data_IF_773730110621
#
_entry.id   IF_773730110621
#
_cell.length_a   1.000
_cell.length_b   1.000
_cell.length_c   1.000
_cell.angle_alpha   90.00
_cell.angle_beta   90.00
_cell.angle_gamma   90.00
#
_symmetry.space_group_name_H-M   'P 1'
#
loop_
_entity.id
_entity.type
_entity.pdbx_description
1 polymer ?
#
# COMPACT_ATOMS: atom_id res chain seq x y z
N UNK A 1 -4.96 -16.55 1.06
CA UNK A 1 -6.07 -16.34 1.42
C UNK A 1 -7.17 -16.54 -0.07
N UNK A 2 -6.60 -17.31 -1.29
CA UNK A 2 -7.40 -16.84 -2.67
C UNK A 2 -8.20 -18.14 -2.83
N UNK A 3 -8.16 -19.15 -1.96
CA UNK A 3 -8.72 -20.42 -2.27
C UNK A 3 -10.03 -20.97 -1.38
N UNK A 4 -10.54 -19.82 -0.61
CA UNK A 4 -11.80 -20.09 0.18
C UNK A 4 -13.01 -19.36 -0.40
N UNK A 5 -12.81 -18.14 -1.01
CA UNK A 5 -14.15 -17.56 -1.89
C UNK A 5 -14.97 -18.14 -2.89
N UNK A 6 -14.38 -19.07 -3.33
CA UNK A 6 -15.24 -20.08 -4.39
C UNK A 6 -16.14 -21.03 -3.46
N UNK A 7 -15.51 -21.56 -2.45
CA UNK A 7 -16.37 -22.86 -1.34
C UNK A 7 -17.60 -21.98 -0.49
N UNK A 8 -17.49 -20.93 -0.32
CA UNK A 8 -18.12 -20.14 0.18
C UNK A 8 -19.75 -19.57 -0.42
N UNK A 9 -19.33 -19.18 -1.81
CA UNK A 9 -20.11 -18.98 -3.13
C UNK A 9 -21.50 -20.37 -3.14
N UNK A 10 -20.24 -21.36 -3.41
CA UNK A 10 -21.49 -22.55 -3.83
C UNK A 10 -22.31 -23.43 -2.28
N UNK A 11 -21.55 -22.98 -1.32
CA UNK A 11 -22.55 -22.94 0.06
C UNK A 11 -23.73 -22.24 -0.21
N UNK A 12 -23.67 -21.25 -0.20
CA UNK A 12 -24.73 -19.85 -0.10
C UNK A 12 -25.76 -20.07 -1.29
N UNK A 13 -25.40 -20.79 -2.35
CA UNK A 13 -26.31 -20.92 -3.38
C UNK A 13 -26.75 -22.44 -3.05
N UNK A 14 -26.84 -23.15 -2.50
CA UNK A 14 -27.15 -24.55 -1.97
C UNK A 14 -28.74 -24.16 -1.12
N UNK A 15 -28.74 -22.71 -0.11
CA UNK A 15 -29.61 -22.73 0.81
C UNK A 15 -30.87 -21.97 0.41
N UNK A 16 -31.25 -22.02 -1.25
CA UNK A 16 -31.83 -20.78 -1.58
C UNK A 16 -33.06 -21.17 -2.44
N UNK A 17 -32.87 -22.98 -3.21
CA UNK A 17 -33.50 -23.04 -4.30
C UNK A 17 -34.17 -24.60 -3.54
N UNK A 18 -35.14 -25.06 -3.95
CA UNK A 18 -35.87 -26.61 -3.75
C UNK A 18 -35.26 -27.56 -4.41
N UNK A 19 -34.10 -28.02 -4.48
CA UNK A 19 -33.62 -29.24 -4.97
C UNK A 19 -33.98 -30.13 -4.15
N UNK A 20 -34.08 -31.43 -4.39
CA UNK A 20 -34.83 -32.84 -3.88
C UNK A 20 -33.68 -32.98 -3.31
N UNK A 21 -33.71 -33.72 -1.84
CA UNK A 21 -33.02 -34.37 -0.65
C UNK A 21 -32.16 -35.09 -1.29
N UNK A 22 -32.26 -35.98 -2.40
CA UNK A 22 -31.39 -37.06 -3.48
C UNK A 22 -30.06 -35.93 -4.26
N UNK A 23 -30.72 -34.81 -4.75
CA UNK A 23 -30.16 -34.01 -5.50
C UNK A 23 -28.69 -33.22 -4.82
N UNK A 24 -29.31 -32.82 -3.71
CA UNK A 24 -28.17 -32.41 -2.69
C UNK A 24 -27.29 -33.18 -1.87
N UNK A 25 -27.69 -34.67 -1.62
CA UNK A 25 -26.37 -35.31 -1.24
C UNK A 25 -25.50 -35.84 -2.30
N UNK A 26 -26.06 -36.12 -3.72
CA UNK A 26 -25.23 -36.59 -5.22
C UNK A 26 -24.41 -35.14 -5.03
N UNK A 27 -24.64 -33.68 -5.11
CA UNK A 27 -23.91 -32.48 -5.05
C UNK A 27 -22.72 -32.55 -3.40
N UNK A 28 -23.28 -32.89 -2.56
CA UNK A 28 -22.44 -32.67 -1.21
C UNK A 28 -21.15 -33.68 -1.36
N UNK A 29 -21.01 -35.21 -1.98
CA UNK A 29 -20.72 -35.86 -2.41
C UNK A 29 -19.57 -35.56 -3.13
N UNK A 30 -20.04 -34.75 -4.18
CA UNK A 30 -19.01 -34.55 -5.46
C UNK A 30 -18.45 -33.52 -5.24
N UNK A 31 -18.98 -32.35 -4.23
CA UNK A 31 -17.87 -31.19 -3.86
C UNK A 31 -16.79 -32.18 -2.89
N UNK A 32 -17.38 -32.70 -2.12
CA UNK A 32 -16.53 -33.55 -1.45
C UNK A 32 -15.03 -33.85 -1.68
N UNK A 33 -15.60 -34.69 -2.72
CA UNK A 33 -14.28 -35.21 -3.84
C UNK A 33 -13.66 -34.19 -4.26
N UNK A 34 -14.36 -33.39 -4.86
CA UNK A 34 -13.56 -32.59 -5.79
C UNK A 34 -12.68 -31.35 -4.25
N UNK A 35 -12.71 -31.32 -3.36
CA UNK A 35 -12.27 -30.55 -2.20
C UNK A 35 -10.95 -31.60 -1.79
N UNK A 36 -11.28 -32.90 -1.32
CA UNK A 36 -10.03 -33.57 -1.28
C UNK A 36 -9.12 -34.06 -2.70
N UNK A 37 -9.53 -34.01 -3.48
CA UNK A 37 -8.44 -34.25 -4.17
C UNK A 37 -7.79 -32.91 -4.96
N UNK A 38 -8.33 -31.49 -4.47
CA UNK A 38 -7.73 -30.50 -4.52
C UNK A 38 -6.73 -30.14 -3.53
N UNK A 39 -6.61 -30.49 -2.41
CA UNK A 39 -6.03 -30.63 -1.06
C UNK A 39 -5.07 -31.87 -1.69
N UNK A 40 -5.53 -32.88 -1.79
CA UNK A 40 -4.35 -33.67 -2.31
C UNK A 40 -2.93 -33.41 -3.09
N UNK A 41 -3.64 -32.47 -4.53
CA UNK A 41 -3.12 -31.69 -5.12
C UNK A 41 -1.83 -30.51 -4.73
N UNK A 42 -2.79 -30.11 -3.76
CA UNK A 42 -1.99 -28.76 -3.49
C UNK A 42 -0.76 -29.43 -2.12
N UNK A 43 -1.33 -30.29 -2.02
CA UNK A 43 0.05 -31.24 -0.84
C UNK A 43 1.25 -31.66 -1.62
N UNK A 44 1.15 -32.84 -3.03
CA UNK A 44 1.94 -33.03 -3.81
C UNK A 44 2.76 -31.96 -4.36
N UNK A 45 2.17 -31.08 -4.54
CA UNK A 45 2.92 -29.79 -5.19
C UNK A 45 3.49 -28.94 -4.06
N UNK A 46 3.29 -28.82 -2.92
CA UNK A 46 3.86 -28.18 -1.66
C UNK A 46 4.96 -28.96 -1.62
N UNK A 47 5.05 -30.59 -1.43
CA UNK A 47 5.64 -31.42 -0.91
C UNK A 47 7.05 -31.68 -2.08
N UNK A 48 6.63 -31.20 -2.99
CA UNK A 48 7.75 -31.50 -4.46
C UNK A 48 8.87 -29.92 -4.98
N UNK A 49 7.84 -29.08 -4.17
CA UNK A 49 8.37 -27.75 -4.05
C UNK A 49 9.61 -27.53 -2.74
N UNK A 50 8.92 -27.98 -2.13
CA UNK A 50 9.88 -28.36 -0.98
C UNK A 50 11.16 -29.20 -0.60
N UNK A 51 11.19 -30.19 -1.72
CA UNK A 51 12.23 -31.29 -2.18
C UNK A 51 13.19 -30.29 -2.95
N UNK A 52 12.77 -29.61 -4.07
CA UNK A 52 13.04 -28.85 -5.12
C UNK A 52 13.82 -27.49 -3.96
N UNK A 53 13.52 -27.38 -2.92
CA UNK A 53 14.18 -25.99 -2.32
C UNK A 53 14.97 -26.49 -1.26
N UNK A 54 15.06 -27.89 -0.89
CA UNK A 54 15.61 -28.48 0.23
C UNK A 54 16.88 -28.67 -0.53
N UNK A 55 16.90 -29.63 -2.06
CA UNK A 55 17.76 -29.85 -2.83
C UNK A 55 19.02 -29.20 -3.24
N UNK A 56 18.28 -27.90 -3.58
CA UNK A 56 18.75 -26.60 -3.52
C UNK A 56 20.10 -26.13 -2.36
N UNK A 57 19.24 -26.19 -1.51
CA UNK A 57 20.00 -25.83 -0.40
C UNK A 57 20.84 -26.66 -0.20
N UNK A 58 20.99 -28.13 -0.01
CA UNK A 58 21.97 -28.61 -0.12
C UNK A 58 23.03 -28.41 -1.27
N UNK A 59 22.69 -28.75 -2.53
CA UNK A 59 23.71 -28.33 -3.26
C UNK A 59 24.65 -27.20 -3.26
N UNK A 60 23.89 -26.30 -2.28
CA UNK A 60 24.73 -24.65 -2.15
C UNK A 60 25.05 -25.10 -1.36
N UNK A 61 25.52 -25.92 -0.13
CA UNK A 61 25.99 -25.53 0.96
C UNK A 61 25.44 -25.41 2.24
N UNK A 62 24.01 -25.31 2.06
CA UNK A 62 23.17 -24.57 3.19
C UNK A 62 22.53 -23.61 2.92
N UNK A 63 21.91 -22.41 4.06
CA UNK A 63 21.81 -21.31 3.51
C UNK A 63 22.59 -20.55 3.51
N UNK A 64 23.94 -20.30 4.35
CA UNK A 64 25.05 -19.99 4.09
C UNK A 64 25.87 -20.07 2.70
N UNK A 65 25.87 -20.59 1.63
CA UNK A 65 26.10 -20.64 0.48
C UNK A 65 24.89 -19.90 -0.69
N UNK A 66 24.27 -20.22 -0.20
CA UNK A 66 22.99 -19.27 -1.11
C UNK A 66 22.94 -17.73 -0.85
N UNK A 67 23.63 -17.39 0.31
CA UNK A 67 23.76 -15.93 0.82
C UNK A 67 25.00 -15.21 0.09
N UNK A 68 25.99 -16.59 0.32
CA UNK A 68 27.12 -16.13 -0.62
C UNK A 68 27.15 -16.06 -2.04
N UNK A 69 26.56 -16.75 -2.94
CA UNK A 69 26.15 -16.56 -3.93
C UNK A 69 25.51 -15.25 -4.22
N UNK A 70 24.55 -14.92 -3.54
CA UNK A 70 23.77 -13.87 -3.75
C UNK A 70 24.39 -11.98 -3.43
N UNK A 71 25.50 -12.50 -2.68
CA UNK A 71 26.47 -11.44 -2.74
C UNK A 71 27.84 -11.42 -3.52
N UNK A 72 27.75 -12.55 -3.93
CA UNK A 72 28.48 -12.80 -5.34
C UNK A 72 28.47 -12.23 -6.26
N UNK A 73 26.97 -12.60 -6.48
CA UNK A 73 25.90 -11.99 -7.54
C UNK A 73 25.87 -10.29 -7.70
N UNK A 74 25.66 -9.72 -6.64
CA UNK A 74 25.70 -7.80 -5.92
C UNK A 74 26.96 -7.46 -6.68
N UNK A 75 27.85 -8.16 -6.10
CA UNK A 75 29.68 -7.79 -6.52
C UNK A 75 29.64 -7.54 -7.49
N UNK A 76 29.19 -8.77 -8.29
CA UNK A 76 29.88 -8.94 -10.11
C UNK A 76 28.66 -7.64 -10.95
N UNK A 77 27.68 -7.49 -10.07
CA UNK A 77 26.83 -6.36 -10.80
C UNK A 77 27.39 -4.98 -10.63
N UNK A 78 28.26 -4.99 -9.57
CA UNK A 78 28.74 -3.12 -9.02
C UNK A 78 30.60 -3.13 -9.67
N UNK A 79 31.42 -4.83 -9.73
CA UNK A 79 32.94 -4.56 -10.01
C UNK A 79 32.97 -3.79 -12.01
N UNK A 80 32.02 -3.67 -12.76
CA UNK A 80 32.40 -2.96 -13.72
C UNK A 80 32.54 -1.71 -14.12
N UNK A 81 32.42 -0.37 -12.86
CA UNK A 81 32.23 1.00 -13.25
C UNK A 81 33.13 1.89 -12.31
N UNK A 82 34.19 1.54 -12.64
CA UNK A 82 35.69 2.29 -12.02
C UNK A 82 36.36 3.09 -13.28
N UNK A 83 34.81 3.49 -14.35
CA UNK A 83 34.93 4.71 -14.90
C UNK A 83 35.09 5.80 -14.47
N UNK A 84 36.01 6.54 -14.17
CA UNK A 84 36.06 7.90 -13.36
C UNK A 84 34.61 8.72 -14.16
N UNK A 85 33.43 8.51 -13.80
CA UNK A 85 32.62 9.47 -14.37
C UNK A 85 32.42 11.00 -13.47
N UNK A 86 33.19 11.32 -14.47
CA UNK A 86 33.11 13.44 -14.24
C UNK A 86 31.81 13.08 -13.92
N UNK A 87 31.20 13.99 -12.78
CA UNK A 87 29.81 14.16 -12.28
C UNK A 87 29.62 15.60 -12.84
N UNK A 88 29.31 15.34 -14.51
CA UNK A 88 28.13 16.17 -15.16
C UNK A 88 27.38 16.69 -14.33
N UNK A 89 27.32 17.35 -13.55
CA UNK A 89 25.63 18.44 -12.98
C UNK A 89 24.73 18.82 -14.38
N UNK A 90 24.47 18.22 -14.79
CA UNK A 90 23.25 17.89 -15.83
C UNK A 90 22.22 18.90 -15.16
N UNK A 91 21.98 20.17 -15.30
CA UNK A 91 21.11 21.18 -14.45
C UNK A 91 19.74 20.39 -15.69
N UNK A 92 19.00 19.40 -14.67
CA UNK A 92 17.75 19.04 -15.58
C UNK A 92 17.43 20.16 -15.42
N UNK A 93 17.20 21.01 -16.55
CA UNK A 93 16.36 22.06 -16.85
C UNK A 93 14.90 21.25 -17.17
N UNK A 94 14.11 21.07 -16.29
CA UNK A 94 12.98 20.27 -16.18
C UNK A 94 12.09 21.39 -16.58
N UNK A 95 11.42 21.32 -18.14
CA UNK A 95 10.04 21.69 -19.18
C UNK A 95 9.39 21.19 -18.45
N UNK A 96 9.05 22.06 -16.84
CA UNK A 96 7.71 21.73 -16.20
C UNK A 96 6.19 22.57 -17.22
N UNK A 97 5.93 21.76 -18.54
CA UNK A 97 4.52 21.79 -18.80
C UNK A 97 4.08 22.86 -17.64
N UNK A 98 3.34 23.74 -18.47
CA UNK A 98 2.46 24.80 -18.08
C UNK A 98 1.53 23.79 -16.66
N UNK A 99 1.53 24.25 -15.42
CA UNK A 99 0.47 23.67 -14.27
C UNK A 99 -0.63 24.56 -14.94
N UNK A 100 -1.98 23.88 -14.93
CA UNK A 100 -3.46 24.32 -14.43
C UNK A 100 -4.13 24.24 -13.46
N UNK A 101 -3.90 25.94 -12.93
CA UNK A 101 -4.31 25.67 -11.76
C UNK A 101 -5.76 25.81 -11.66
N UNK A 102 -6.29 25.06 -10.80
CA UNK A 102 -7.77 25.14 -10.44
C UNK A 102 -7.99 25.57 -9.02
N UNK A 103 -8.94 26.66 -8.84
CA UNK A 103 -9.47 27.31 -7.39
C UNK A 103 -10.28 26.82 -6.73
N UNK A 104 -10.40 26.06 -5.57
CA UNK A 104 -11.19 25.97 -4.48
C UNK A 104 -11.97 27.11 -4.46
N UNK A 105 -13.63 26.27 -4.53
CA UNK A 105 -14.40 26.92 -4.64
C UNK A 105 -14.94 27.34 -2.71
N UNK A 106 -15.62 28.15 -1.85
CA UNK A 106 -15.57 28.47 -0.97
C UNK A 106 -16.11 27.20 0.11
N UNK A 107 -16.88 26.63 -0.74
CA UNK A 107 -17.29 24.99 0.06
C UNK A 107 -15.75 24.13 0.47
N UNK A 108 -15.10 23.94 -0.49
CA UNK A 108 -13.84 22.98 -1.03
C UNK A 108 -13.03 23.56 0.17
N UNK A 109 -12.91 24.83 0.09
CA UNK A 109 -11.84 25.91 1.18
C UNK A 109 -12.03 25.80 2.54
N UNK A 110 -14.08 25.60 2.87
CA UNK A 110 -14.12 25.45 4.21
C UNK A 110 -13.74 23.92 4.64
N UNK A 111 -14.06 22.88 3.95
CA UNK A 111 -13.71 21.55 4.14
C UNK A 111 -12.25 21.44 3.84
N UNK A 112 -11.16 21.87 3.36
CA UNK A 112 -9.83 21.76 3.63
C UNK A 112 -9.70 22.18 5.05
N UNK A 113 -9.39 23.21 5.46
CA UNK A 113 -9.49 23.90 6.26
C UNK A 113 -10.13 22.59 7.77
N UNK A 114 -11.33 22.44 7.69
CA UNK A 114 -11.96 21.51 8.90
C UNK A 114 -10.93 20.32 8.67
N UNK A 115 -10.73 19.83 7.43
CA UNK A 115 -9.61 18.38 7.21
C UNK A 115 -8.60 18.68 8.39
N UNK A 116 -7.72 20.01 7.83
CA UNK A 116 -6.35 20.44 8.67
C UNK A 116 -6.79 20.15 9.84
N UNK A 117 -7.81 20.75 10.58
CA UNK A 117 -8.35 21.02 12.14
C UNK A 117 -8.62 19.71 12.62
N UNK A 118 -8.39 18.42 11.62
CA UNK A 118 -8.42 17.01 12.43
C UNK A 118 -6.84 16.98 12.32
N UNK A 119 -5.76 17.53 12.42
CA UNK A 119 -4.36 16.91 12.01
C UNK A 119 -3.72 17.55 12.57
N UNK A 120 -2.47 17.55 12.95
CA UNK A 120 -1.23 18.14 13.33
C UNK A 120 0.18 18.69 12.27
N UNK A 121 0.55 19.49 11.88
CA UNK A 121 1.61 18.98 10.88
C UNK A 121 3.11 18.87 11.37
N UNK A 122 3.82 18.37 11.14
CA UNK A 122 5.32 17.86 11.74
C UNK A 122 5.92 19.25 11.88
N UNK A 123 5.57 19.93 10.50
CA UNK A 123 6.41 21.28 10.43
C UNK A 123 5.59 22.42 9.79
N UNK A 124 5.92 23.52 10.11
CA UNK A 124 5.45 24.57 9.23
C UNK A 124 5.77 24.44 7.69
N UNK A 125 6.78 23.74 7.41
CA UNK A 125 7.29 23.58 6.22
C UNK A 125 6.78 22.46 5.22
N UNK A 126 5.38 22.17 6.18
CA UNK A 126 4.88 20.66 5.29
C UNK A 126 3.63 21.57 4.71
N UNK A 127 4.03 21.64 3.32
CA UNK A 127 2.53 22.02 2.10
C UNK A 127 2.32 21.47 1.54
N UNK A 128 0.45 21.65 2.03
CA UNK A 128 -0.67 20.87 2.09
C UNK A 128 -1.76 21.43 1.32
N UNK A 129 -1.09 22.93 0.79
CA UNK A 129 -2.23 24.07 0.67
C UNK A 129 -2.72 23.97 -0.76
N UNK A 130 -2.11 23.08 -1.71
CA UNK A 130 -2.35 22.41 -3.03
C UNK A 130 -2.85 20.90 -3.38
N UNK A 131 -2.90 20.43 -1.95
CA UNK A 131 -4.26 19.29 -1.65
C UNK A 131 -5.10 18.76 -2.97
N UNK A 132 -5.40 18.22 -3.39
CA UNK A 132 -6.56 17.31 -3.75
C UNK A 132 -8.10 17.27 -3.22
N UNK A 133 -9.00 18.31 -3.49
CA UNK A 133 -10.56 17.62 -2.57
C UNK A 133 -10.54 16.07 -2.26
N UNK A 134 -10.20 15.13 -2.92
CA UNK A 134 -10.20 13.55 -3.07
C UNK A 134 -8.53 13.62 -1.89
N UNK A 135 -8.01 14.31 -1.84
CA UNK A 135 -6.66 13.80 -0.51
C UNK A 135 -7.17 14.31 0.69
N UNK A 136 -8.27 15.44 0.77
CA UNK A 136 -9.11 15.93 1.88
C UNK A 136 -9.90 14.71 2.36
N UNK A 137 -10.43 14.36 1.62
CA UNK A 137 -11.26 13.35 2.25
C UNK A 137 -10.75 12.18 2.52
N UNK A 138 -9.46 11.79 2.36
CA UNK A 138 -8.82 10.65 2.48
C UNK A 138 -8.34 10.92 3.64
N UNK A 139 -7.49 12.39 4.25
CA UNK A 139 -6.92 12.33 5.56
C UNK A 139 -8.00 12.68 6.50
N UNK A 140 -9.60 13.09 6.16
CA UNK A 140 -10.56 12.93 6.92
C UNK A 140 -10.59 11.78 7.27
N UNK A 141 -11.12 10.65 5.97
CA UNK A 141 -11.06 9.23 7.06
C UNK A 141 -9.95 8.47 7.12
N UNK A 142 -8.38 9.03 7.03
CA UNK A 142 -7.53 8.31 8.44
C UNK A 142 -8.16 8.76 9.77
N UNK A 143 -8.41 10.07 9.89
CA UNK A 143 -8.46 10.67 11.46
C UNK A 143 -9.78 9.99 11.80
N UNK A 144 -10.90 9.60 11.35
CA UNK A 144 -11.82 9.16 11.57
C UNK A 144 -11.80 7.23 12.01
N UNK A 145 -10.40 7.07 11.23
CA UNK A 145 -9.92 5.49 11.65
C UNK A 145 -9.08 5.76 12.76
N UNK A 146 -8.14 6.69 13.09
CA UNK A 146 -7.56 6.67 14.46
C UNK A 146 -9.03 7.18 15.67
N UNK A 147 -9.76 7.56 15.36
CA UNK A 147 -10.77 7.75 16.78
C UNK A 147 -11.27 6.92 16.95
N UNK A 148 -11.30 6.01 16.03
CA UNK A 148 -12.21 4.79 16.36
C UNK A 148 -11.13 3.96 17.07
N UNK A 149 -9.89 3.63 16.41
CA UNK A 149 -9.41 2.37 16.62
C UNK A 149 -8.79 2.89 18.34
N UNK A 150 -8.32 4.46 18.80
CA UNK A 150 -7.99 4.59 19.75
C UNK A 150 -9.18 5.37 21.18
N UNK A 151 -10.39 5.37 20.76
CA UNK A 151 -11.63 5.86 21.26
C UNK A 151 -11.45 6.95 21.61
N UNK A 152 -10.38 7.98 20.73
CA UNK A 152 -10.40 9.39 21.11
C UNK A 152 -10.45 10.60 20.05
N UNK A 153 -11.57 11.21 20.11
CA UNK A 153 -12.37 11.98 19.25
C UNK A 153 -11.50 13.09 19.14
N UNK A 154 -10.21 13.13 20.01
CA UNK A 154 -9.58 14.78 19.84
C UNK A 154 -8.22 14.02 19.35
N UNK A 155 -7.57 12.34 19.14
CA UNK A 155 -6.71 12.04 18.70
C UNK A 155 -6.14 13.39 17.11
N UNK A 156 -5.23 13.82 16.84
CA UNK A 156 -4.82 14.31 15.61
C UNK A 156 -3.70 13.68 15.06
N UNK A 157 -3.91 12.81 13.85
CA UNK A 157 -2.75 12.56 13.06
C UNK A 157 -1.81 13.37 12.62
N UNK A 158 -0.65 13.14 12.36
CA UNK A 158 0.69 13.75 12.01
C UNK A 158 1.07 13.63 11.08
N UNK A 159 0.83 15.17 9.84
CA UNK A 159 1.16 14.88 8.84
C UNK A 159 2.46 15.53 8.36
N UNK A 160 3.77 14.68 7.74
CA UNK A 160 4.85 14.78 7.63
C UNK A 160 5.34 15.03 6.44
N UNK A 161 4.73 14.98 5.18
CA UNK A 161 4.75 15.75 4.15
C UNK A 161 3.79 15.39 3.08
N UNK A 162 3.62 16.65 2.44
CA UNK A 162 2.62 16.65 1.12
C UNK A 162 3.63 17.09 -0.19
N UNK A 163 3.28 18.27 -0.67
CA UNK A 163 3.76 18.85 -1.62
C UNK A 163 5.08 19.97 -0.85
N UNK A 164 6.02 19.14 -0.47
CA UNK A 164 7.47 19.93 0.50
C UNK A 164 8.56 19.43 0.18
N UNK A 165 8.92 18.17 -0.61
CA UNK A 165 10.11 17.69 -0.15
C UNK A 165 10.79 17.52 -2.00
N UNK A 166 11.59 17.70 -1.76
CA UNK A 166 12.52 17.40 -3.29
C UNK A 166 13.02 16.08 -3.38
N UNK A 167 12.78 15.58 -2.06
CA UNK A 167 13.53 13.85 -2.03
C UNK A 167 12.55 12.89 -2.55
N UNK A 168 11.74 13.37 -3.43
CA UNK A 168 10.41 12.30 -3.34
C UNK A 168 11.25 11.96 -4.87
N UNK A 169 10.67 10.96 -5.25
CA UNK A 169 11.20 10.33 -6.93
C UNK A 169 10.26 11.77 -8.03
N UNK A 170 11.29 11.25 -8.85
CA UNK A 170 11.08 12.66 -10.37
C UNK A 170 9.25 12.24 -10.34
N UNK A 171 8.36 10.76 -10.75
CA UNK A 171 7.31 10.84 -10.77
C UNK A 171 6.42 10.93 -9.64
N UNK A 172 6.71 11.10 -8.35
CA UNK A 172 5.96 10.87 -7.21
C UNK A 172 4.80 11.76 -7.21
N UNK A 173 3.15 11.23 -6.21
CA UNK A 173 2.27 11.82 -6.37
C UNK A 173 2.23 12.82 -5.78
N UNK A 174 2.77 13.08 -4.77
CA UNK A 174 3.32 14.29 -4.22
C UNK A 174 3.79 15.56 -4.54
N UNK A 175 4.19 15.61 -5.51
CA UNK A 175 4.43 16.94 -6.74
C UNK A 175 2.96 17.63 -7.36
N UNK A 176 2.19 16.70 -7.68
CA UNK A 176 0.70 16.40 -8.59
C UNK A 176 -0.19 17.13 -6.99
N UNK A 177 0.01 16.82 -5.98
CA UNK A 177 -0.34 17.66 -4.80
C UNK A 177 -1.54 16.21 -4.40
N UNK A 178 -1.18 15.02 -4.93
CA UNK A 178 -2.30 13.71 -5.07
C UNK A 178 -1.85 12.85 -4.04
N UNK A 179 -0.80 12.96 -2.89
CA UNK A 179 -0.49 12.20 -2.12
C UNK A 179 0.12 12.74 -0.73
N UNK A 180 -0.23 12.27 0.33
CA UNK A 180 -0.16 13.03 1.61
C UNK A 180 1.00 11.30 2.70
N UNK A 181 1.93 11.92 3.63
CA UNK A 181 2.70 11.19 4.61
C UNK A 181 1.99 11.27 5.64
N UNK A 182 1.68 10.19 6.56
CA UNK A 182 0.65 10.56 7.76
C UNK A 182 1.98 9.60 8.88
N UNK A 183 2.34 10.35 9.64
CA UNK A 183 2.95 9.78 10.47
C UNK A 183 2.12 8.23 11.55
N UNK A 184 2.91 6.75 11.49
CA UNK A 184 1.99 6.18 12.12
C UNK A 184 2.95 5.50 13.16
N UNK A 185 4.18 5.90 13.03
CA UNK A 185 5.12 5.35 14.37
C UNK A 185 4.89 5.86 15.90
N UNK A 186 4.10 6.80 16.12
CA UNK A 186 3.56 7.47 17.25
C UNK A 186 3.02 6.34 18.07
N UNK A 187 2.28 5.09 17.17
CA UNK A 187 1.82 3.93 17.85
C UNK A 187 3.05 3.05 17.87
N UNK A 188 3.09 2.91 19.32
CA UNK A 188 4.50 1.84 19.74
C UNK A 188 4.46 0.27 19.38
N UNK A 189 3.43 -0.32 19.32
CA UNK A 189 3.29 -1.65 18.79
C UNK A 189 2.54 -1.38 17.60
N UNK A 190 3.78 -2.35 16.81
CA UNK A 190 3.99 -3.26 15.67
C UNK A 190 2.93 -3.89 14.74
N UNK A 191 2.49 -4.67 15.60
CA UNK A 191 1.23 -5.16 14.89
C UNK A 191 -0.16 -4.06 15.31
N UNK A 192 -0.29 -3.35 16.19
CA UNK A 192 -1.01 -2.26 15.85
C UNK A 192 -1.05 -1.30 14.99
N UNK A 193 -0.21 -1.17 14.25
CA UNK A 193 0.47 -0.19 13.01
C UNK A 193 -0.47 -1.17 11.89
N UNK A 194 -0.01 -2.17 11.96
CA UNK A 194 0.02 -3.19 10.92
C UNK A 194 -1.75 -3.02 10.84
N UNK A 195 -2.76 -3.42 11.90
CA UNK A 195 -3.94 -3.56 11.76
C UNK A 195 -3.97 -1.96 11.32
N UNK A 196 -3.83 -0.81 11.93
CA UNK A 196 -4.32 0.47 11.50
C UNK A 196 -4.62 0.77 10.40
N UNK A 197 -2.90 0.71 9.64
CA UNK A 197 -2.89 0.40 8.11
C UNK A 197 -4.17 -0.02 7.16
N UNK A 198 -3.83 -1.70 7.57
CA UNK A 198 -4.71 -3.16 6.84
C UNK A 198 -6.14 -1.50 7.24
N UNK A 199 -6.94 -1.30 8.23
CA UNK A 199 -7.83 -0.10 7.84
C UNK A 199 -8.19 0.59 7.17
N UNK A 200 -7.34 1.59 7.39
CA UNK A 200 -7.27 2.62 6.58
C UNK A 200 -7.07 2.51 4.93
N UNK A 201 -6.15 1.86 4.40
CA UNK A 201 -6.50 0.83 3.41
C UNK A 201 -8.05 0.41 3.13
N UNK A 202 -8.53 -0.15 3.82
CA UNK A 202 -10.24 -0.92 3.68
C UNK A 202 -11.01 0.28 3.61
N UNK A 203 -11.02 0.95 4.48
CA UNK A 203 -11.98 2.29 4.67
C UNK A 203 -11.71 3.59 3.23
N UNK A 204 -10.29 3.74 2.85
CA UNK A 204 -10.41 4.42 1.34
C UNK A 204 -10.83 3.59 0.67
N UNK A 205 -10.76 2.00 0.34
CA UNK A 205 -10.96 1.39 -0.66
C UNK A 205 -9.96 1.59 -1.74
N UNK A 206 -10.24 0.86 -3.15
CA UNK A 206 -9.62 1.01 -4.61
C UNK A 206 -9.29 2.27 -5.34
N UNK A 207 -9.71 3.48 -4.42
CA UNK A 207 -9.63 4.75 -5.15
C UNK A 207 -8.20 5.36 -4.96
N UNK A 208 -7.52 4.76 -3.43
CA UNK A 208 -6.55 5.14 -2.99
C UNK A 208 -5.76 4.15 -3.27
N UNK A 209 -4.00 4.18 -3.30
CA UNK A 209 -3.20 3.43 -3.05
C UNK A 209 -2.66 3.90 -1.35
N UNK A 210 -2.29 2.64 -0.19
CA UNK A 210 -1.99 3.37 1.20
C UNK A 210 -0.78 2.14 1.36
N UNK A 211 0.33 2.63 1.45
CA UNK A 211 1.70 1.93 1.73
C UNK A 211 2.06 2.06 3.08
N UNK A 212 2.40 1.03 4.02
CA UNK A 212 2.82 1.72 5.37
C UNK A 212 4.55 1.29 4.76
N UNK A 213 4.64 2.80 4.57
CA UNK A 213 6.73 2.79 4.33
C UNK A 213 7.59 2.42 5.38
N UNK A 214 9.07 2.75 5.36
CA UNK A 214 9.90 2.90 6.59
C UNK A 214 9.47 1.81 7.62
N UNK A 215 8.96 0.97 7.78
CA UNK A 215 8.73 0.10 8.94
C UNK A 215 9.75 -0.28 10.07
N UNK A 216 9.73 0.54 11.32
CA UNK A 216 10.28 0.27 12.49
C UNK A 216 11.84 1.36 12.50
N UNK A 217 11.79 1.94 11.19
CA UNK A 217 12.78 3.28 11.15
C UNK A 217 12.14 4.94 11.79
N UNK A 218 13.29 5.49 11.51
CA UNK A 218 13.12 6.71 12.24
C UNK A 218 11.57 7.87 11.34
N UNK A 219 11.80 7.18 9.89
CA UNK A 219 11.08 7.96 9.39
C UNK A 219 9.57 6.86 8.75
N UNK A 220 8.97 6.13 9.65
CA UNK A 220 8.24 5.20 9.81
C UNK A 220 7.12 6.18 9.57
N UNK A 221 5.87 5.79 8.07
CA UNK A 221 4.72 6.78 7.94
C UNK A 221 3.74 6.05 6.90
N UNK A 222 2.78 6.15 6.65
CA UNK A 222 1.52 5.90 6.02
C UNK A 222 1.31 7.09 4.66
N UNK A 223 2.31 6.31 3.60
CA UNK A 223 1.87 7.07 2.53
C UNK A 223 0.46 6.82 1.73
N UNK A 224 -0.45 7.75 1.61
CA UNK A 224 -1.81 7.80 1.18
C UNK A 224 -1.91 8.68 -0.10
N UNK A 225 -2.29 8.22 -1.31
CA UNK A 225 -1.88 8.70 -2.53
C UNK A 225 -3.31 8.08 -3.71
N UNK A 226 -3.83 8.96 -4.78
CA UNK A 226 -4.60 8.62 -5.35
C UNK A 226 -4.13 7.43 -6.35
N UNK A 227 -5.37 6.96 -6.61
CA UNK A 227 -3.94 5.60 -7.63
C UNK A 227 -4.03 6.40 -9.15
N UNK A 228 -2.83 5.85 -9.11
CA UNK A 228 -2.13 6.41 -10.53
C UNK A 228 -3.02 6.11 -11.35
N UNK A 229 -2.95 7.29 -12.62
CA UNK A 229 -3.73 7.81 -13.74
C UNK A 229 -5.43 7.87 -13.54
N UNK A 230 -5.21 8.03 -11.83
CA UNK A 230 -7.27 8.43 -11.58
C UNK A 230 -7.30 9.92 -11.46
N UNK A 231 -5.84 10.88 -12.11
CA UNK A 231 -6.03 12.60 -11.51
C UNK A 231 -4.90 12.53 -12.66
N UNK A 232 -5.03 13.56 -13.32
CA UNK A 232 -4.33 14.91 -13.95
C UNK A 232 -3.06 15.23 -13.05
N UNK A 233 -2.34 15.20 -13.12
CA UNK A 233 -0.75 15.61 -12.87
C UNK A 233 -0.39 16.89 -12.64
N UNK A 234 -0.96 17.42 -14.44
CA UNK A 234 -0.79 19.16 -14.42
C UNK A 234 -1.81 20.17 -13.78
N UNK A 235 -2.93 19.28 -13.37
CA UNK A 235 -3.71 20.34 -12.45
C UNK A 235 -2.80 20.21 -11.01
N UNK A 236 -3.28 21.64 -10.52
CA UNK A 236 -2.47 21.79 -9.11
C UNK A 236 -4.30 23.00 -8.58
N UNK A 237 -4.41 22.57 -7.63
CA UNK A 237 -5.33 22.74 -6.10
C UNK A 237 -5.00 24.00 -5.89
N UNK A 238 -5.30 25.61 -5.79
CA UNK A 238 -5.22 26.53 -4.97
C UNK A 238 -6.46 27.32 -4.13
#
# INVERSE_FOLDING_TARGET
MRLFLPFILVTLLLSGCGLSDDTQEQLEEAVGRAAAEALDSAKSKSAWAADEISTTIEEHGGAQGILEKIVQFFDGLFEGSEGECEKRSASKTESFAPRTVIKRNAEQQNYHEEVLSLTILKAASVNIDCLRPEVDTAINIVASVYHEMFKDDNYRPVITSGNDSDKHGERSAHYACAAVDIRIKVVENLEIRKVLAQKIRDELGSRYTVLHEDVGMANEHLHVQLRSGTYDRNIMWR
#
